data_IF_103564609959
#
_entry.id   IF_103564609959
#
_cell.length_a   1.000
_cell.length_b   1.000
_cell.length_c   1.000
_cell.angle_alpha   90.00
_cell.angle_beta   90.00
_cell.angle_gamma   90.00
#
_symmetry.space_group_name_H-M   'P 1'
#
loop_
_entity.id
_entity.type
_entity.pdbx_description
1 polymer ?
#
# COMPACT_ATOMS: atom_id res chain seq x y z
N UNK A 1 -10.82 -25.08 1.65
CA UNK A 1 -9.77 -25.49 2.08
C UNK A 1 -9.03 -26.01 0.17
N UNK A 2 -7.96 -25.39 -0.34
CA UNK A 2 -6.57 -24.50 0.20
C UNK A 2 -6.49 -23.89 -1.10
N UNK A 3 -6.59 -22.38 -0.88
CA UNK A 3 -5.64 -21.30 -1.75
C UNK A 3 -4.20 -20.93 -1.22
N UNK A 4 -3.66 -22.53 -1.04
CA UNK A 4 -2.35 -22.29 -0.58
C UNK A 4 -1.47 -22.44 -2.18
N UNK A 5 -0.49 -21.23 -1.91
CA UNK A 5 0.70 -20.98 -2.83
C UNK A 5 1.57 -22.10 -2.30
N UNK A 6 1.31 -23.00 -1.96
CA UNK A 6 2.24 -24.63 -1.27
C UNK A 6 1.33 -25.78 -2.67
N UNK A 7 2.60 -26.33 -3.06
CA UNK A 7 1.64 -27.41 -3.46
C UNK A 7 2.05 -28.59 -2.55
N UNK A 8 1.10 -29.79 -2.94
CA UNK A 8 1.26 -31.44 -2.05
C UNK A 8 2.58 -31.58 -1.78
N UNK A 9 3.17 -30.92 -2.61
CA UNK A 9 4.72 -31.15 -1.58
C UNK A 9 5.77 -30.05 -1.06
N UNK A 10 4.82 -29.36 -0.48
CA UNK A 10 5.24 -28.04 0.19
C UNK A 10 6.29 -26.69 -0.99
N UNK A 11 6.32 -26.99 -2.04
CA UNK A 11 6.81 -26.07 -3.31
C UNK A 11 6.18 -24.89 -3.79
N UNK A 12 6.64 -23.69 -3.16
CA UNK A 12 5.73 -22.55 -3.80
C UNK A 12 5.35 -22.72 -4.93
N UNK A 13 4.25 -22.05 -5.61
CA UNK A 13 3.09 -22.29 -6.70
C UNK A 13 2.09 -20.98 -6.47
N UNK A 14 2.20 -20.58 -7.84
CA UNK A 14 1.12 -19.17 -8.72
C UNK A 14 0.01 -20.20 -8.91
N UNK A 15 -1.27 -19.76 -7.91
CA UNK A 15 -2.47 -20.56 -8.28
C UNK A 15 -3.00 -20.20 -9.34
N UNK A 16 -3.32 -20.98 -9.86
CA UNK A 16 -4.54 -20.86 -11.11
C UNK A 16 -5.64 -20.24 -11.48
N UNK A 17 -5.68 -19.00 -11.97
CA UNK A 17 -7.14 -18.73 -11.79
C UNK A 17 -7.80 -18.29 -12.93
N UNK A 18 -7.43 -19.05 -14.08
CA UNK A 18 -7.64 -19.57 -15.21
C UNK A 18 -9.66 -19.76 -15.57
N UNK A 19 -10.04 -20.39 -14.68
CA UNK A 19 -11.43 -20.84 -14.69
C UNK A 19 -12.08 -19.83 -13.70
N UNK A 20 -11.51 -18.59 -13.14
CA UNK A 20 -12.52 -17.93 -12.57
C UNK A 20 -13.03 -16.75 -13.44
N UNK A 21 -13.87 -16.12 -13.58
CA UNK A 21 -14.59 -14.94 -14.45
C UNK A 21 -13.93 -13.35 -14.16
N UNK A 22 -13.84 -12.48 -14.80
CA UNK A 22 -13.47 -11.14 -14.54
C UNK A 22 -14.32 -9.94 -13.91
N UNK A 23 -14.13 -10.02 -13.11
CA UNK A 23 -14.59 -8.74 -12.54
C UNK A 23 -14.26 -7.62 -12.24
N UNK A 24 -14.97 -6.64 -12.06
CA UNK A 24 -14.39 -5.77 -11.73
C UNK A 24 -14.00 -5.80 -9.99
N UNK A 25 -12.73 -5.07 -9.59
CA UNK A 25 -12.13 -5.36 -8.28
C UNK A 25 -11.65 -4.05 -7.93
N UNK A 26 -11.36 -3.88 -6.69
CA UNK A 26 -10.14 -2.89 -5.85
C UNK A 26 -10.07 -3.27 -4.65
N UNK A 27 -8.95 -2.43 -4.33
CA UNK A 27 -8.23 -2.41 -2.62
C UNK A 27 -7.99 -1.02 -2.30
N UNK A 28 -8.22 -1.18 -1.18
CA UNK A 28 -7.57 0.25 -0.32
C UNK A 28 -6.97 -0.17 0.47
N UNK A 29 -5.25 0.47 0.79
CA UNK A 29 -4.69 -0.08 1.66
C UNK A 29 -4.41 1.31 2.38
N UNK A 30 -3.80 1.54 3.81
CA UNK A 30 -2.76 2.45 4.48
C UNK A 30 -1.75 2.68 5.33
N UNK A 31 -1.22 3.34 5.38
CA UNK A 31 0.40 2.97 6.04
C UNK A 31 0.91 4.54 6.94
N UNK A 32 1.30 4.92 7.52
CA UNK A 32 2.18 5.72 8.17
C UNK A 32 3.44 5.60 8.28
N UNK A 33 4.45 7.38 7.94
CA UNK A 33 5.54 7.27 8.40
C UNK A 33 5.32 8.05 9.45
N UNK A 34 6.19 7.73 10.85
CA UNK A 34 5.91 8.25 12.20
C UNK A 34 7.66 8.96 11.86
N UNK A 35 7.68 10.28 12.57
CA UNK A 35 9.03 11.37 12.60
C UNK A 35 8.64 12.63 13.80
N UNK A 36 9.70 12.87 13.66
CA UNK A 36 10.08 13.95 14.42
C UNK A 36 8.91 15.38 14.22
N UNK A 37 8.28 16.06 14.84
CA UNK A 37 7.91 17.24 14.53
C UNK A 37 8.98 18.46 13.44
N UNK A 38 9.54 18.21 13.71
CA UNK A 38 10.85 19.63 13.09
C UNK A 38 10.79 18.99 11.42
N UNK A 39 10.70 17.43 11.71
CA UNK A 39 10.71 16.84 10.26
C UNK A 39 9.86 17.07 9.36
N UNK A 40 8.89 16.43 9.96
CA UNK A 40 7.46 16.84 9.85
C UNK A 40 6.71 18.49 9.21
N UNK A 41 7.52 19.33 10.00
CA UNK A 41 7.28 20.80 9.42
C UNK A 41 8.24 21.09 8.73
N UNK A 42 9.32 20.73 8.29
CA UNK A 42 10.36 20.82 7.15
C UNK A 42 9.50 20.43 5.82
N UNK A 43 8.50 19.37 5.65
CA UNK A 43 8.05 18.54 4.56
C UNK A 43 6.97 19.56 4.28
N UNK A 44 6.04 19.99 5.52
CA UNK A 44 5.12 20.86 5.18
C UNK A 44 5.55 22.36 4.51
N UNK A 45 6.84 22.96 5.05
CA UNK A 45 7.25 24.18 4.76
C UNK A 45 7.80 23.70 2.63
N UNK A 46 7.97 23.39 2.72
CA UNK A 46 8.76 22.55 1.27
C UNK A 46 10.23 22.38 1.55
N UNK A 47 10.67 22.55 2.64
CA UNK A 47 12.02 22.68 2.86
C UNK A 47 13.47 21.72 3.02
N UNK A 48 12.47 20.28 2.67
CA UNK A 48 13.27 19.59 2.68
C UNK A 48 14.56 19.54 1.69
N UNK A 49 15.76 19.11 2.09
CA UNK A 49 17.05 19.52 1.02
C UNK A 49 17.09 18.63 -0.48
N UNK A 50 16.43 17.22 -0.08
CA UNK A 50 16.14 16.29 -1.64
C UNK A 50 14.97 17.35 -1.90
N UNK A 51 13.79 18.39 -1.90
CA UNK A 51 12.72 18.65 -3.19
C UNK A 51 11.57 17.96 -2.27
N UNK A 52 10.61 18.04 -3.16
CA UNK A 52 9.19 18.32 -2.59
C UNK A 52 9.12 16.07 -2.56
N UNK A 53 9.17 16.08 -1.33
CA UNK A 53 8.91 14.98 -0.28
C UNK A 53 7.21 13.99 -1.53
N UNK A 54 6.23 14.65 -0.76
CA UNK A 54 4.95 14.63 -1.07
C UNK A 54 4.95 13.98 -2.59
N UNK A 55 5.25 14.82 -3.42
CA UNK A 55 4.80 14.62 -4.70
C UNK A 55 5.41 13.36 -5.22
N UNK A 56 7.02 13.11 -4.56
CA UNK A 56 8.12 11.45 -4.88
C UNK A 56 7.16 11.08 -4.71
N UNK A 57 6.87 10.70 -3.32
CA UNK A 57 6.57 9.45 -2.82
C UNK A 57 5.10 9.18 -3.42
N UNK A 58 3.97 9.61 -3.81
CA UNK A 58 3.03 9.94 -4.57
C UNK A 58 3.24 8.96 -6.16
N UNK A 59 4.10 9.53 -6.87
CA UNK A 59 4.77 8.88 -8.22
C UNK A 59 5.35 7.26 -7.80
N UNK A 60 6.18 7.38 -6.68
CA UNK A 60 6.60 6.29 -6.21
C UNK A 60 5.65 5.05 -5.85
N UNK A 61 4.72 5.23 -5.11
CA UNK A 61 3.98 4.46 -5.30
C UNK A 61 3.18 4.09 -6.21
N UNK A 62 2.71 4.97 -6.86
CA UNK A 62 1.88 4.62 -8.52
C UNK A 62 2.56 3.74 -9.11
N UNK A 63 3.88 4.47 -9.44
CA UNK A 63 4.85 3.39 -10.32
C UNK A 63 4.96 1.94 -9.05
N UNK A 64 5.32 1.81 -8.27
CA UNK A 64 5.51 0.40 -7.40
C UNK A 64 4.10 -0.18 -7.57
N UNK A 65 2.48 0.30 -6.94
CA UNK A 65 1.40 -0.43 -7.62
C UNK A 65 1.93 -1.30 -9.23
N UNK A 66 2.02 -0.91 -10.50
CA UNK A 66 2.29 -1.38 -11.29
C UNK A 66 3.19 -2.68 -11.64
N UNK A 67 4.16 -2.43 -10.27
CA UNK A 67 5.62 -3.00 -10.43
C UNK A 67 5.68 -4.59 -9.78
N UNK A 68 3.92 -4.94 -8.88
CA UNK A 68 3.44 -5.78 -7.83
C UNK A 68 4.33 -6.90 -7.70
N UNK A 69 3.83 -7.66 -9.12
CA UNK A 69 4.69 -8.68 -9.83
C UNK A 69 5.53 -8.97 -9.97
N UNK A 70 6.79 -8.00 -10.57
CA UNK A 70 7.80 -7.58 -10.29
C UNK A 70 8.58 -8.46 -9.13
N UNK A 71 7.94 -7.29 -8.20
CA UNK A 71 8.22 -7.66 -6.26
C UNK A 71 8.07 -8.69 -5.50
N UNK A 72 6.37 -8.92 -5.75
CA UNK A 72 6.25 -10.23 -4.88
C UNK A 72 5.96 -11.82 -5.53
N UNK A 73 6.82 -12.53 -5.40
CA UNK A 73 7.20 -13.83 -6.56
C UNK A 73 5.57 -14.47 -7.12
N UNK A 74 4.60 -14.54 -6.43
CA UNK A 74 3.85 -15.67 -6.48
C UNK A 74 2.16 -14.51 -7.06
N UNK A 75 2.56 -13.49 -6.98
CA UNK A 75 1.40 -12.32 -7.65
C UNK A 75 1.28 -12.63 -8.75
N UNK A 76 0.27 -13.07 -9.24
CA UNK A 76 -0.35 -12.57 -11.18
C UNK A 76 0.10 -11.09 -11.70
N UNK A 77 0.65 -11.09 -12.82
CA UNK A 77 0.96 -9.61 -13.65
C UNK A 77 -0.54 -9.53 -13.80
N UNK A 78 -1.10 -8.02 -13.51
CA UNK A 78 -2.70 -7.40 -13.27
C UNK A 78 -2.51 -6.37 -14.44
N UNK A 79 -3.72 -6.25 -15.10
CA UNK A 79 -3.77 -4.98 -15.78
C UNK A 79 -4.53 -4.00 -14.78
N UNK A 80 -3.80 -3.32 -14.26
CA UNK A 80 -4.33 -2.41 -13.40
C UNK A 80 -4.43 -1.13 -14.04
N UNK A 81 -6.24 -0.93 -14.04
CA UNK A 81 -6.81 0.10 -14.52
C UNK A 81 -7.22 1.41 -14.05
N UNK A 82 -6.74 1.82 -12.84
CA UNK A 82 -6.11 2.76 -12.12
C UNK A 82 -5.79 2.56 -10.24
N UNK A 83 -5.04 3.85 -10.12
CA UNK A 83 -3.87 3.70 -8.96
C UNK A 83 -4.36 5.39 -8.49
N UNK A 84 -4.83 5.33 -7.09
CA UNK A 84 -4.80 6.75 -6.40
C UNK A 84 -3.76 6.73 -5.36
N UNK A 85 -2.84 7.14 -5.08
CA UNK A 85 -2.30 7.68 -3.69
C UNK A 85 -2.90 8.91 -2.86
N UNK A 86 -2.63 9.22 -1.98
CA UNK A 86 -3.06 9.91 -1.12
C UNK A 86 -2.15 10.04 -0.34
N UNK A 87 -1.66 11.21 0.17
CA UNK A 87 -0.68 11.63 1.23
C UNK A 87 -1.18 12.79 2.09
N UNK A 88 -0.55 12.68 3.04
CA UNK A 88 -1.28 13.69 3.93
C UNK A 88 -0.21 13.98 4.93
N UNK A 89 0.05 15.06 5.90
CA UNK A 89 1.23 14.78 7.09
C UNK A 89 -0.32 15.23 8.09
N UNK A 90 0.27 14.65 8.91
CA UNK A 90 -0.38 14.74 10.41
C UNK A 90 0.12 15.57 11.98
N UNK A 91 -0.22 16.44 11.97
CA UNK A 91 0.69 16.87 12.99
C UNK A 91 0.04 16.38 14.78
N UNK A 92 -1.02 15.86 14.79
CA UNK A 92 -1.87 15.32 15.62
C UNK A 92 -0.80 13.30 16.17
N UNK A 93 -0.24 12.97 15.50
CA UNK A 93 0.36 11.79 15.54
C UNK A 93 1.57 11.85 15.21
N UNK A 94 2.50 13.10 14.78
CA UNK A 94 3.70 13.35 13.99
C UNK A 94 4.09 12.41 13.01
N UNK A 95 3.11 12.51 11.75
CA UNK A 95 3.69 11.14 11.20
C UNK A 95 2.42 11.91 9.59
N UNK A 96 3.21 11.09 8.38
CA UNK A 96 2.51 11.28 7.37
C UNK A 96 1.75 9.78 7.02
N UNK A 97 0.65 10.19 6.81
CA UNK A 97 -0.42 9.35 6.22
C UNK A 97 -0.29 8.91 4.77
N UNK A 98 -0.47 7.71 4.58
CA UNK A 98 -0.55 7.22 3.08
C UNK A 98 -1.35 6.59 2.60
N UNK A 99 -2.50 6.72 1.34
CA UNK A 99 -3.37 5.59 1.29
C UNK A 99 -3.57 5.67 -0.12
N UNK A 100 -3.32 3.96 -0.32
CA UNK A 100 -3.55 3.84 -1.70
C UNK A 100 -4.81 3.24 -2.14
N UNK A 101 -5.29 3.31 -3.59
CA UNK A 101 -6.64 2.47 -3.87
C UNK A 101 -6.47 2.24 -5.05
N UNK A 102 -6.24 1.24 -5.42
CA UNK A 102 -5.99 0.32 -7.02
C UNK A 102 -7.24 -0.47 -7.49
N UNK A 103 -7.37 -0.28 -8.32
CA UNK A 103 -8.72 -0.98 -9.15
C UNK A 103 -7.62 -1.61 -10.51
N UNK A 104 -8.88 -2.62 -10.73
CA UNK A 104 -8.55 -3.30 -12.06
C UNK A 104 -10.25 -4.46 -12.17
N UNK A 105 -10.38 -4.82 -13.66
CA UNK A 105 -11.37 -5.70 -13.88
C UNK A 105 -10.54 -7.18 -14.39
N UNK A 106 -10.06 -7.96 -13.71
CA UNK A 106 -9.61 -9.31 -13.74
C UNK A 106 -9.73 -10.56 -13.43
N UNK A 107 -9.41 -11.66 -12.68
CA UNK A 107 -9.76 -13.04 -12.23
C UNK A 107 -9.27 -13.07 -10.80
N UNK A 108 -8.07 -12.42 -10.41
CA UNK A 108 -7.62 -11.91 -8.91
C UNK A 108 -7.57 -10.85 -8.30
N UNK A 109 -7.86 -10.45 -7.43
CA UNK A 109 -7.37 -9.46 -6.38
C UNK A 109 -6.49 -8.19 -6.77
N UNK A 110 -6.48 -7.27 -6.01
CA UNK A 110 -5.54 -6.65 -6.14
C UNK A 110 -4.98 -5.72 -5.02
N UNK A 111 -5.24 -6.35 -4.13
CA UNK A 111 -5.07 -6.36 -2.66
C UNK A 111 -3.52 -5.53 -2.26
N UNK A 112 -2.43 -6.75 -2.98
CA UNK A 112 -1.14 -6.72 -3.02
C UNK A 112 -0.54 -5.31 -3.82
N UNK A 113 -1.12 -4.90 -4.76
CA UNK A 113 -0.95 -3.68 -5.23
C UNK A 113 -1.17 -2.24 -4.60
N UNK A 114 -2.28 -2.55 -3.99
CA UNK A 114 -2.64 -1.13 -2.98
C UNK A 114 -1.37 -1.42 -1.38
N UNK A 115 -1.20 -2.63 -1.37
CA UNK A 115 -0.08 -2.53 -0.18
C UNK A 115 1.38 -2.49 -0.82
N UNK A 116 1.33 -2.70 -1.80
CA UNK A 116 2.71 -2.39 -2.07
C UNK A 116 3.04 -0.51 -2.75
N UNK A 117 1.99 -0.07 -2.97
CA UNK A 117 1.78 1.27 -3.61
C UNK A 117 2.46 2.01 -2.14
N UNK A 118 1.52 1.51 -1.12
CA UNK A 118 1.56 2.00 0.41
C UNK A 118 3.80 1.88 1.02
N UNK A 119 3.77 0.89 0.51
CA UNK A 119 5.13 0.65 1.47
C UNK A 119 6.03 0.93 0.71
N UNK A 120 6.09 1.37 -1.03
CA UNK A 120 7.18 1.75 -1.28
C UNK A 120 6.82 3.37 -1.17
N UNK A 121 5.68 4.06 -1.25
CA UNK A 121 5.37 5.24 -0.87
C UNK A 121 6.15 6.04 0.41
N UNK A 122 6.22 5.01 1.87
CA UNK A 122 6.41 4.75 2.70
C UNK A 122 7.98 5.35 2.90
N UNK A 123 8.82 4.22 1.95
CA UNK A 123 10.70 3.65 2.49
C UNK A 123 10.54 5.02 1.22
N UNK A 124 9.86 5.71 0.16
CA UNK A 124 10.57 7.21 -0.44
C UNK A 124 10.31 8.10 0.02
N UNK A 125 9.36 8.84 0.95
CA UNK A 125 8.70 9.43 2.56
C UNK A 125 10.07 9.61 3.33
N UNK A 126 10.88 7.92 3.15
CA UNK A 126 11.92 7.75 4.22
C UNK A 126 13.21 7.99 3.53
N UNK A 127 13.55 8.14 2.26
CA UNK A 127 14.63 8.19 1.92
C UNK A 127 14.83 9.50 1.48
N UNK A 128 13.78 10.48 1.38
CA UNK A 128 13.56 11.97 1.10
C UNK A 128 14.07 13.18 2.56
N UNK A 129 13.49 12.39 3.77
CA UNK A 129 13.90 12.73 4.48
C UNK A 129 14.71 12.29 5.78
N UNK A 130 15.20 11.19 5.75
CA UNK A 130 16.45 10.31 6.45
C UNK A 130 17.84 11.18 6.65
N UNK A 131 18.03 11.73 5.89
CA UNK A 131 19.29 13.17 6.43
C UNK A 131 18.87 14.12 7.48
N UNK A 132 17.41 14.76 7.62
CA UNK A 132 17.32 15.25 8.19
C UNK A 132 16.94 13.98 9.98
N UNK A 133 16.25 13.13 9.39
CA UNK A 133 15.73 11.61 10.34
C UNK A 133 15.96 10.89 10.38
N UNK A 134 16.68 10.22 11.13
CA UNK A 134 17.05 8.42 10.80
C UNK A 134 15.75 7.59 11.61
N UNK A 135 15.44 8.39 12.52
CA UNK A 135 14.70 7.54 13.67
C UNK A 135 13.28 7.35 13.34
N UNK A 136 12.81 8.01 12.35
CA UNK A 136 11.37 7.20 11.17
C UNK A 136 11.08 6.13 11.44
N UNK A 137 9.66 5.72 11.49
CA UNK A 137 9.38 4.49 11.62
C UNK A 137 8.24 4.20 10.48
N UNK A 138 8.29 3.64 10.07
CA UNK A 138 7.20 2.96 8.63
C UNK A 138 6.73 1.94 9.35
N UNK A 139 5.47 2.17 9.51
CA UNK A 139 4.03 1.17 10.67
C UNK A 139 2.87 1.27 9.45
N UNK A 140 2.11 0.50 10.48
CA UNK A 140 0.55 0.65 10.25
C UNK A 140 0.00 0.61 8.89
N UNK A 141 1.03 -0.65 8.09
CA UNK A 141 0.45 -0.97 6.36
C UNK A 141 -0.11 -2.19 6.60
N UNK A 142 -1.66 -1.76 5.88
CA UNK A 142 -2.40 -2.57 6.13
C UNK A 142 -3.44 -2.35 5.26
N UNK A 143 -4.67 -3.55 4.94
CA UNK A 143 -6.15 -3.33 4.14
C UNK A 143 -6.84 -3.07 4.91
N UNK A 144 -7.59 -2.05 4.32
CA UNK A 144 -8.55 -1.41 4.54
C UNK A 144 -9.92 -1.92 4.07
N UNK A 145 -10.00 -1.96 2.56
CA UNK A 145 -11.15 -1.85 1.84
C UNK A 145 -10.50 -3.53 0.60
N UNK A 146 -11.13 -4.62 0.70
CA UNK A 146 -11.33 -4.83 -0.65
C UNK A 146 -12.98 -4.95 -1.19
N UNK A 147 -13.39 -4.69 -2.57
CA UNK A 147 -14.51 -5.61 -3.21
C UNK A 147 -14.19 -6.65 -4.51
N UNK A 148 -15.30 -6.90 -4.86
CA UNK A 148 -14.58 -8.41 -6.10
C UNK A 148 -14.44 -9.27 -6.32
N UNK A 149 -14.78 -10.25 -6.83
CA UNK A 149 -14.46 -11.69 -6.80
C UNK A 149 -15.23 -12.50 -5.80
N UNK A 150 -14.85 -14.01 -5.95
CA UNK A 150 -15.70 -15.30 -4.85
C UNK A 150 -15.59 -14.59 -3.62
N UNK A 151 -14.85 -13.72 -3.07
CA UNK A 151 -14.70 -13.25 -1.59
C UNK A 151 -15.49 -12.57 -1.41
N UNK A 152 -16.41 -11.68 -1.94
CA UNK A 152 -16.78 -10.48 -1.82
C UNK A 152 -16.35 -9.33 -0.96
N UNK A 153 -17.02 -8.06 -0.56
CA UNK A 153 -16.24 -7.11 0.17
C UNK A 153 -16.21 -7.38 1.08
N UNK A 154 -14.36 -7.27 1.55
CA UNK A 154 -13.87 -7.08 2.88
C UNK A 154 -13.80 -5.57 3.24
N UNK A 155 -14.24 -5.37 4.85
CA UNK A 155 -14.20 -4.18 5.06
C UNK A 155 -13.03 -4.07 6.23
N UNK A 156 -12.36 -3.75 6.72
CA UNK A 156 -11.50 -3.82 8.06
C UNK A 156 -12.50 -2.86 8.82
N UNK A 157 -12.81 -3.89 9.96
CA UNK A 157 -13.32 -3.86 11.32
C UNK A 157 -12.69 -2.83 12.21
N UNK A 158 -12.30 -1.48 12.49
CA UNK A 158 -11.92 -0.90 13.61
C UNK A 158 -12.03 -1.02 14.54
N UNK A 159 -11.57 -1.96 15.59
CA UNK A 159 -11.72 -2.41 17.02
C UNK A 159 -11.92 -0.87 17.60
N UNK A 160 -12.77 -0.36 17.91
CA UNK A 160 -13.10 0.53 19.13
C UNK A 160 -12.68 0.05 20.01
N UNK A 161 -11.23 0.54 20.62
CA UNK A 161 -11.33 0.18 21.93
C UNK A 161 -11.73 1.18 22.86
N UNK A 162 -13.33 0.97 23.08
CA UNK A 162 -13.43 1.77 23.94
C UNK A 162 -13.33 1.31 25.53
N UNK A 163 -12.21 1.86 25.64
CA UNK A 163 -11.96 1.72 27.07
C UNK A 163 -13.24 2.33 28.09
N UNK A 164 -13.83 1.57 28.29
CA UNK A 164 -15.02 1.78 29.93
C UNK A 164 -15.26 0.44 30.47
#
# INVERSE_FOLDING_TARGET
MGLSHIDEKGNARMVDVSGKDITKREAVAVGKVFMKEETLNLIMDGNMPKGDVVSTARIAGIMAAKKTDELIPMCHSLPVDGVQVEINCNLEDLSVDIKARVSCCWKTGVEMEALTAVSVAALTVYDMCKAVDKGMVIGDITLIKKTGGKSGEYVRQTGGQENV
#
